data_IF_523948145035
#
_entry.id   IF_523948145035
#
_cell.length_a   1.000
_cell.length_b   1.000
_cell.length_c   1.000
_cell.angle_alpha   90.00
_cell.angle_beta   90.00
_cell.angle_gamma   90.00
#
_symmetry.space_group_name_H-M   'P 1'
#
loop_
_entity.id
_entity.type
_entity.pdbx_description
1 polymer ?
#
# COMPACT_ATOMS: atom_id res chain seq x y z
N UNK A 1 -1.67 21.91 -2.35
CA UNK A 1 -1.61 21.53 -1.90
C UNK A 1 -1.53 21.06 -0.41
N UNK A 2 -1.93 20.66 0.71
CA UNK A 2 -1.78 21.21 2.33
C UNK A 2 -0.06 20.02 3.04
N UNK A 3 0.68 20.87 2.82
CA UNK A 3 1.93 20.61 3.04
C UNK A 3 2.41 19.85 4.32
N UNK A 4 1.37 20.32 5.48
CA UNK A 4 1.29 19.64 7.10
C UNK A 4 0.51 18.16 6.94
N UNK A 5 0.01 18.57 5.79
CA UNK A 5 -0.86 16.82 6.25
C UNK A 5 -0.22 15.52 4.69
N UNK A 6 0.56 16.20 4.44
CA UNK A 6 0.97 15.20 2.75
C UNK A 6 2.54 15.31 3.09
N UNK A 7 2.36 13.52 2.69
CA UNK A 7 3.60 13.00 3.01
C UNK A 7 4.79 12.70 1.55
N UNK A 8 3.62 12.34 0.50
CA UNK A 8 4.05 12.45 -0.40
C UNK A 8 5.09 13.67 -1.39
N UNK A 9 5.79 13.80 -1.96
CA UNK A 9 6.74 14.34 -2.86
C UNK A 9 6.38 14.37 -4.49
N UNK A 10 7.16 15.44 -4.71
CA UNK A 10 6.69 15.64 -6.37
C UNK A 10 7.16 14.14 -6.84
N UNK A 11 7.98 13.47 -6.51
CA UNK A 11 8.48 12.15 -7.07
C UNK A 11 7.39 11.23 -6.98
N UNK A 12 6.29 11.31 -6.29
CA UNK A 12 5.25 10.04 -5.72
C UNK A 12 4.03 10.17 -6.83
N UNK A 13 4.07 11.70 -7.13
CA UNK A 13 2.64 11.67 -8.27
C UNK A 13 2.74 12.72 -8.84
N UNK A 14 1.75 13.22 -10.01
CA UNK A 14 1.49 14.13 -11.28
C UNK A 14 0.33 14.46 -10.66
N UNK A 15 0.28 15.82 -10.27
CA UNK A 15 -1.37 16.70 -10.27
C UNK A 15 -1.26 17.88 -11.01
N UNK A 16 -1.95 18.43 -12.13
CA UNK A 16 -2.02 19.88 -12.53
C UNK A 16 -2.64 20.69 -11.40
N UNK A 17 -2.05 21.04 -10.56
CA UNK A 17 -1.94 22.42 -9.57
C UNK A 17 -3.05 23.47 -9.69
N UNK A 18 -3.30 23.73 -11.48
CA UNK A 18 -4.15 24.73 -12.02
C UNK A 18 -4.63 24.28 -13.21
N UNK A 19 -6.03 23.16 -12.74
CA UNK A 19 -6.52 22.86 -13.59
C UNK A 19 -7.65 23.70 -14.29
N UNK A 20 -7.86 23.61 -15.29
CA UNK A 20 -8.78 24.59 -16.13
C UNK A 20 -10.25 24.03 -15.98
N UNK A 21 -11.58 24.59 -15.57
CA UNK A 21 -12.70 23.98 -15.79
C UNK A 21 -12.99 24.42 -17.25
N UNK A 22 -13.65 23.36 -18.29
CA UNK A 22 -14.26 23.62 -19.66
C UNK A 22 -15.55 24.79 -19.53
N UNK A 23 -15.44 25.90 -20.14
CA UNK A 23 -16.85 27.00 -19.94
C UNK A 23 -18.08 25.69 -20.77
N UNK A 24 -19.28 26.25 -20.43
CA UNK A 24 -20.60 24.88 -20.76
C UNK A 24 -20.92 23.67 -19.62
N UNK A 25 -19.78 23.48 -19.17
CA UNK A 25 -20.16 21.92 -18.22
C UNK A 25 -20.60 22.70 -16.85
N UNK A 26 -20.79 21.80 -16.36
CA UNK A 26 -21.47 22.11 -14.53
C UNK A 26 -20.94 20.76 -13.81
N UNK A 27 -19.92 19.56 -14.45
CA UNK A 27 -18.66 18.97 -13.85
C UNK A 27 -17.52 18.79 -14.68
N UNK A 28 -16.38 18.47 -13.87
CA UNK A 28 -15.29 18.42 -14.82
C UNK A 28 -14.46 17.31 -13.40
N UNK A 29 -13.72 16.40 -14.30
CA UNK A 29 -12.35 15.12 -13.60
C UNK A 29 -11.37 15.76 -13.63
N UNK A 30 -10.66 15.77 -12.20
CA UNK A 30 -9.23 16.38 -11.92
C UNK A 30 -8.53 14.52 -12.10
N UNK A 31 -7.99 14.53 -12.81
CA UNK A 31 -6.64 13.02 -12.51
C UNK A 31 -5.29 13.09 -11.79
N UNK A 32 -5.47 12.58 -11.13
CA UNK A 32 -3.98 12.30 -10.25
C UNK A 32 -3.43 11.09 -10.60
N UNK A 33 -1.95 10.97 -11.16
CA UNK A 33 -0.80 10.06 -11.72
C UNK A 33 -0.34 9.44 -10.17
N UNK A 34 -0.45 8.60 -10.17
CA UNK A 34 0.63 7.86 -8.87
C UNK A 34 1.53 7.18 -9.53
N UNK A 35 2.66 8.00 -9.11
CA UNK A 35 4.40 7.09 -9.71
C UNK A 35 4.80 5.56 -8.55
N UNK A 36 5.47 4.68 -9.26
CA UNK A 36 5.88 3.60 -8.13
C UNK A 36 7.40 4.18 -7.93
N UNK A 37 7.64 4.23 -6.57
CA UNK A 37 8.67 4.98 -5.71
C UNK A 37 9.39 3.64 -4.93
N UNK A 38 10.66 3.41 -5.00
CA UNK A 38 10.72 2.77 -4.11
C UNK A 38 10.34 2.53 -2.30
N UNK A 39 10.25 4.07 -1.84
CA UNK A 39 10.06 4.19 -0.98
C UNK A 39 8.70 3.66 -0.43
N UNK A 40 7.70 3.42 -1.30
CA UNK A 40 6.47 3.30 -1.54
C UNK A 40 6.23 1.38 -1.27
N UNK A 41 7.30 0.45 -1.60
CA UNK A 41 7.21 -0.92 -0.83
C UNK A 41 7.37 -0.61 1.06
N UNK A 42 8.00 0.14 1.98
CA UNK A 42 8.37 0.12 2.99
C UNK A 42 7.50 0.99 3.98
N UNK A 43 6.30 2.04 3.36
CA UNK A 43 5.94 3.04 3.64
C UNK A 43 4.47 3.50 2.73
N UNK A 44 3.15 4.18 4.03
CA UNK A 44 2.16 4.63 2.46
C UNK A 44 2.59 5.99 2.57
N UNK A 45 2.24 6.70 1.32
CA UNK A 45 2.15 8.03 1.17
C UNK A 45 0.86 8.53 1.50
N UNK A 46 1.02 10.18 2.04
CA UNK A 46 -0.33 10.60 1.92
C UNK A 46 -0.09 11.97 1.09
N UNK A 47 -1.20 12.28 0.18
CA UNK A 47 -1.41 13.69 -0.78
C UNK A 47 -2.68 13.81 -0.48
N UNK A 48 -2.37 14.91 0.63
CA UNK A 48 -3.56 15.87 0.93
C UNK A 48 -4.08 17.14 -0.10
N UNK A 49 -5.09 17.89 -0.61
CA UNK A 49 -5.32 18.91 -1.47
C UNK A 49 -6.47 19.37 -1.18
N UNK A 50 -6.37 20.65 -1.49
CA UNK A 50 -7.86 21.32 -1.16
C UNK A 50 -8.03 22.29 -2.51
N UNK A 51 -9.55 22.81 -2.84
CA UNK A 51 -9.51 23.60 -3.77
C UNK A 51 -9.79 25.06 -3.08
N UNK A 52 -8.98 25.93 -3.78
CA UNK A 52 -8.49 27.29 -3.57
C UNK A 52 -9.58 28.25 -4.09
N UNK A 53 -9.91 28.73 -2.64
CA UNK A 53 -11.34 30.17 -3.73
C UNK A 53 -10.54 30.95 -4.77
N UNK A 54 -11.45 31.36 -5.56
CA UNK A 54 -10.93 32.69 -6.85
C UNK A 54 -11.96 33.08 -7.44
N UNK A 55 -12.38 34.04 -8.20
CA UNK A 55 -12.89 34.77 -8.46
C UNK A 55 -14.23 34.32 -9.30
N UNK A 56 -14.43 32.82 -9.33
CA UNK A 56 -15.51 31.90 -10.28
C UNK A 56 -15.59 31.02 -9.17
N UNK A 57 -14.89 30.23 -7.98
CA UNK A 57 -15.09 29.09 -7.16
C UNK A 57 -14.57 29.39 -5.72
N UNK A 58 -16.12 29.11 -4.95
CA UNK A 58 -15.64 28.99 -3.79
C UNK A 58 -15.53 27.50 -3.47
N UNK A 59 -14.76 27.66 -2.10
CA UNK A 59 -15.13 25.98 -1.20
C UNK A 59 -16.74 25.74 -1.15
N UNK A 60 -16.51 24.13 -1.17
CA UNK A 60 -17.68 23.60 -0.70
C UNK A 60 -18.30 23.71 0.91
N UNK A 61 -19.06 22.72 0.90
CA UNK A 61 -18.92 22.41 2.83
C UNK A 61 -17.65 21.76 3.52
N UNK A 62 -17.29 22.36 4.44
CA UNK A 62 -16.37 21.97 5.09
C UNK A 62 -16.26 21.35 5.30
N UNK A 63 -16.63 20.16 5.38
CA UNK A 63 -16.38 18.37 5.32
C UNK A 63 -15.69 17.75 3.98
N UNK A 64 -16.24 18.88 3.34
CA UNK A 64 -15.87 17.86 1.63
C UNK A 64 -14.58 18.95 1.41
N UNK A 65 -14.11 19.72 1.63
CA UNK A 65 -12.96 20.96 1.18
C UNK A 65 -11.37 19.95 0.91
N UNK A 66 -11.17 19.35 2.28
CA UNK A 66 -10.02 18.08 1.88
C UNK A 66 -10.52 16.97 0.95
N UNK A 67 -9.42 16.82 0.36
CA UNK A 67 -9.00 15.10 -0.60
C UNK A 67 -7.81 14.79 0.36
N UNK A 68 -8.17 13.72 0.21
CA UNK A 68 -7.05 13.07 1.15
C UNK A 68 -6.78 11.32 0.36
N UNK A 69 -5.52 11.09 -0.58
CA UNK A 69 -5.23 10.00 -1.36
C UNK A 69 -4.35 9.35 -0.58
N UNK A 70 -4.34 8.42 0.14
CA UNK A 70 -3.47 7.10 1.05
C UNK A 70 -3.07 6.12 -0.77
N UNK A 71 -1.74 5.71 -0.70
CA UNK A 71 -0.96 5.00 -1.46
C UNK A 71 0.09 4.43 -0.97
N UNK A 72 0.27 3.13 -1.71
CA UNK A 72 1.29 2.45 -1.13
C UNK A 72 1.67 1.81 -2.13
N UNK A 73 2.95 0.73 -2.07
CA UNK A 73 3.45 -0.69 -3.14
C UNK A 73 3.62 -1.81 -2.25
N UNK A 74 2.80 -1.67 -1.45
CA UNK A 74 2.86 -2.63 -0.29
C UNK A 74 1.88 -4.00 -0.99
N UNK A 75 2.49 -4.95 -0.78
CA UNK A 75 1.75 -6.41 -0.97
C UNK A 75 0.66 -6.94 0.10
N UNK A 76 -0.95 -6.35 -0.96
CA UNK A 76 -1.87 -6.69 0.34
C UNK A 76 -2.05 -8.45 0.87
N UNK A 77 -2.84 -8.83 1.73
CA UNK A 77 -3.37 -10.07 2.47
C UNK A 77 -3.67 -10.72 1.47
N UNK A 78 -3.51 -11.89 0.89
CA UNK A 78 -4.02 -12.96 -0.21
C UNK A 78 -4.74 -13.57 0.66
N UNK A 79 -6.13 -13.73 -0.13
CA UNK A 79 -6.93 -14.69 0.08
C UNK A 79 -6.50 -16.13 1.08
N UNK A 80 -5.44 -16.76 0.43
CA UNK A 80 -4.69 -17.86 0.73
C UNK A 80 -4.25 -17.83 2.18
N UNK A 81 -3.77 -16.29 2.69
CA UNK A 81 -3.19 -16.03 4.27
C UNK A 81 -4.16 -16.17 4.69
N UNK A 82 -4.96 -16.94 4.80
CA UNK A 82 -6.04 -17.29 6.07
C UNK A 82 -5.89 -18.08 7.29
N UNK A 83 -7.13 -18.09 8.63
CA UNK A 83 -6.92 -18.74 9.60
C UNK A 83 -5.46 -19.79 9.80
N UNK A 84 -5.68 -20.54 9.11
CA UNK A 84 -4.62 -21.94 8.92
C UNK A 84 -3.44 -21.23 8.96
N UNK A 85 -3.02 -20.60 7.77
CA UNK A 85 -1.75 -20.55 7.56
C UNK A 85 -1.47 -19.54 8.75
N UNK A 86 -2.00 -18.54 9.50
CA UNK A 86 -1.57 -17.70 10.36
C UNK A 86 -1.24 -18.31 11.64
N UNK A 87 -2.09 -19.38 11.89
CA UNK A 87 -2.54 -20.32 13.11
C UNK A 87 -1.06 -21.49 13.21
N UNK A 88 -0.67 -21.79 12.24
CA UNK A 88 0.04 -23.08 12.29
C UNK A 88 1.18 -23.12 11.47
N UNK A 89 0.96 -21.94 10.35
CA UNK A 89 2.71 -21.80 9.51
C UNK A 89 3.28 -20.34 9.38
N UNK A 90 2.75 -19.19 8.77
CA UNK A 90 3.46 -18.05 8.63
C UNK A 90 3.14 -17.34 9.94
N UNK A 91 2.11 -17.16 10.76
CA UNK A 91 1.68 -16.36 11.80
C UNK A 91 0.91 -15.21 11.31
N UNK A 92 0.58 -13.85 11.94
CA UNK A 92 0.20 -13.19 11.84
C UNK A 92 0.50 -12.18 10.33
N UNK A 93 0.03 -11.73 8.99
CA UNK A 93 -0.25 -11.03 8.40
C UNK A 93 0.63 -9.79 8.30
N UNK A 94 1.51 -9.27 7.55
CA UNK A 94 2.13 -8.02 7.75
C UNK A 94 2.36 -7.92 6.02
N UNK A 95 2.98 -6.87 5.40
CA UNK A 95 3.74 -6.34 4.43
C UNK A 95 4.73 -6.88 4.12
N UNK A 96 5.38 -6.66 4.63
CA UNK A 96 7.07 -6.73 5.46
C UNK A 96 7.58 -8.13 5.71
N UNK A 97 6.75 -9.44 5.92
CA UNK A 97 6.57 -10.42 6.17
C UNK A 97 6.04 -11.29 4.74
N UNK A 98 5.12 -10.90 4.33
CA UNK A 98 4.89 -11.00 2.91
C UNK A 98 5.88 -10.88 1.86
N UNK A 99 6.12 -9.60 1.72
CA UNK A 99 7.40 -9.56 0.64
C UNK A 99 8.81 -10.33 0.87
N UNK A 100 9.27 -10.81 2.54
CA UNK A 100 10.39 -11.61 2.84
C UNK A 100 10.42 -12.87 2.38
N UNK A 101 9.05 -13.17 2.55
CA UNK A 101 8.46 -14.84 2.48
C UNK A 101 8.53 -15.05 0.36
N UNK A 102 8.35 -13.93 -0.01
CA UNK A 102 8.04 -14.06 -1.65
C UNK A 102 10.12 -13.88 -1.99
N UNK A 103 10.70 -13.29 -1.26
CA UNK A 103 12.13 -13.35 -1.34
C UNK A 103 12.81 -14.68 -1.23
N UNK A 104 12.40 -14.89 -0.22
CA UNK A 104 12.85 -16.25 0.41
C UNK A 104 12.46 -17.62 -0.54
N UNK A 105 11.42 -17.79 -0.60
CA UNK A 105 10.66 -18.93 -1.30
C UNK A 105 10.18 -18.44 -3.11
N UNK A 106 10.10 -17.64 -3.33
CA UNK A 106 9.58 -17.07 -4.32
C UNK A 106 8.22 -18.09 -5.01
N UNK A 107 7.15 -17.94 -4.24
CA UNK A 107 5.98 -18.40 -4.06
C UNK A 107 5.22 -17.16 -3.72
N UNK A 108 4.18 -17.09 -4.65
CA UNK A 108 3.03 -16.50 -4.02
C UNK A 108 1.54 -16.91 -3.91
N UNK A 109 1.66 -18.08 -4.06
CA UNK A 109 0.18 -18.39 -3.84
C UNK A 109 0.52 -19.99 -3.45
N UNK A 110 -0.38 -20.14 -2.00
CA UNK A 110 -0.41 -21.56 -1.39
C UNK A 110 -1.60 -22.27 -0.80
N UNK A 111 -2.85 -22.06 -1.76
CA UNK A 111 -4.16 -22.17 -1.90
C UNK A 111 -4.16 -23.54 -1.94
N UNK A 112 -3.86 -24.21 -2.71
CA UNK A 112 -3.81 -25.93 -2.72
C UNK A 112 -2.82 -26.44 -3.04
N UNK A 113 -2.12 -26.19 -2.09
CA UNK A 113 -0.42 -26.99 -1.53
C UNK A 113 -0.84 -27.77 0.01
N UNK A 114 -0.36 -28.99 -0.17
CA UNK A 114 -0.51 -29.94 0.54
C UNK A 114 0.45 -29.37 1.88
N UNK A 115 -0.04 -30.36 3.28
CA UNK A 115 0.33 -29.69 4.52
C UNK A 115 2.03 -29.73 4.52
N UNK A 116 2.26 -31.16 4.03
CA UNK A 116 3.54 -30.77 4.03
C UNK A 116 4.55 -29.87 3.12
N UNK A 117 4.18 -29.61 1.93
CA UNK A 117 4.66 -28.14 1.69
C UNK A 117 4.70 -27.28 2.45
N UNK A 118 3.43 -27.10 2.75
CA UNK A 118 3.20 -25.63 3.29
C UNK A 118 4.20 -25.42 4.09
N UNK A 119 4.45 -26.97 5.62
CA UNK A 119 5.69 -26.92 6.52
C UNK A 119 6.47 -26.90 6.20
N UNK A 120 6.95 -27.17 4.83
CA UNK A 120 8.79 -27.16 4.25
C UNK A 120 9.43 -25.32 4.07
N UNK A 121 8.10 -24.67 3.15
CA UNK A 121 8.03 -23.33 3.14
C UNK A 121 7.99 -22.39 4.68
N UNK A 122 7.46 -22.59 5.11
CA UNK A 122 7.37 -22.27 6.59
C UNK A 122 8.61 -22.56 7.40
N UNK A 123 9.35 -23.85 7.24
CA UNK A 123 10.42 -24.10 7.91
C UNK A 123 11.89 -23.24 6.95
N UNK A 124 11.66 -23.01 5.75
CA UNK A 124 12.74 -22.68 5.32
C UNK A 124 12.54 -21.27 5.10
N UNK A 125 11.28 -20.55 5.21
CA UNK A 125 11.28 -19.16 5.84
C UNK A 125 11.39 -18.80 7.31
N UNK A 126 11.16 -19.72 8.14
CA UNK A 126 11.72 -19.49 9.74
C UNK A 126 13.45 -19.25 9.77
N UNK A 127 14.52 -20.24 8.95
CA UNK A 127 15.54 -20.44 8.58
C UNK A 127 16.04 -19.14 8.22
N UNK A 128 15.38 -18.56 7.11
CA UNK A 128 15.58 -17.39 6.05
C UNK A 128 15.22 -16.09 7.48
N UNK A 129 14.54 -16.22 7.98
CA UNK A 129 14.54 -14.54 9.15
C UNK A 129 15.15 -14.61 10.26
N UNK A 130 16.08 -16.30 10.85
CA UNK A 130 17.10 -15.99 11.54
C UNK A 130 18.52 -15.65 10.84
N UNK A 131 18.78 -16.25 9.84
CA UNK A 131 19.66 -15.75 9.00
C UNK A 131 20.12 -14.53 8.46
N UNK A 132 19.04 -13.37 8.04
CA UNK A 132 18.86 -12.38 8.03
C UNK A 132 18.82 -11.57 9.27
N UNK A 133 18.41 -11.85 10.33
CA UNK A 133 17.69 -10.85 11.91
C UNK A 133 16.68 -10.14 10.80
N UNK A 134 15.74 -10.80 10.78
CA UNK A 134 14.72 -10.06 10.75
C UNK A 134 13.95 -10.01 11.63
N UNK A 135 12.61 -8.95 11.74
CA UNK A 135 12.26 -8.67 13.18
C UNK A 135 10.90 -9.52 12.87
N UNK A 136 10.80 -10.58 12.32
CA UNK A 136 9.60 -11.42 12.27
C UNK A 136 9.39 -12.47 12.96
N UNK A 137 8.54 -12.84 13.40
CA UNK A 137 8.22 -14.71 13.75
C UNK A 137 7.47 -15.29 12.77
N UNK A 138 7.50 -16.25 12.92
CA UNK A 138 6.50 -17.84 12.46
C UNK A 138 6.43 -18.68 14.02
N UNK A 139 4.93 -19.26 13.71
CA UNK A 139 4.26 -20.02 14.85
C UNK A 139 5.05 -21.61 14.60
N UNK A 140 5.35 -21.87 13.31
CA UNK A 140 6.11 -22.99 12.89
C UNK A 140 7.16 -23.80 13.73
N UNK A 141 7.10 -24.84 14.27
CA UNK A 141 8.09 -25.45 14.89
C UNK A 141 8.85 -26.66 14.27
#
# INVERSE_FOLDING_TARGET
IVDSLTTATTEDYELDLNPVFPSHQIKDTIYITLKRTARLQDDNCYLVFTIKENEVFQPGFVEQRLFRVVFDDMPSQPLWWDDEIERVYLGEYSPLKYSEFIRCTGVTDLTDMDPSKKRALALEFKDYIALHNLPLEVPII
#
